data_IF_012406161665
#
_entry.id   IF_012406161665
#
_cell.length_a   1.000
_cell.length_b   1.000
_cell.length_c   1.000
_cell.angle_alpha   90.00
_cell.angle_beta   90.00
_cell.angle_gamma   90.00
#
_symmetry.space_group_name_H-M   'P 1'
#
loop_
_entity.id
_entity.type
_entity.pdbx_description
1 polymer ?
#
# COMPACT_ATOMS: atom_id res chain seq x y z
N UNK A 1 -27.85 21.53 -4.91
CA UNK A 1 -27.56 20.76 -3.71
C UNK A 1 -26.55 19.76 -4.24
N UNK A 2 -24.97 20.17 -3.92
CA UNK A 2 -24.06 18.55 -3.81
C UNK A 2 -24.71 17.71 -3.26
N UNK A 3 -24.62 16.35 -4.03
CA UNK A 3 -24.79 14.82 -3.43
C UNK A 3 -23.81 14.80 -2.17
N UNK A 4 -24.74 14.54 -1.27
CA UNK A 4 -23.32 13.74 -0.16
C UNK A 4 -22.71 12.58 -1.14
N UNK A 5 -21.29 11.75 0.26
CA UNK A 5 -20.98 11.07 -0.20
C UNK A 5 -21.73 9.57 -0.71
N UNK A 6 -20.74 9.07 -1.71
CA UNK A 6 -22.04 7.69 -2.01
C UNK A 6 -22.14 6.56 -0.90
N UNK A 7 -23.13 6.09 -0.41
CA UNK A 7 -23.47 5.35 0.42
C UNK A 7 -22.03 4.14 0.15
N UNK A 8 -21.85 3.56 1.14
CA UNK A 8 -20.92 2.19 1.36
C UNK A 8 -21.70 1.07 1.16
N UNK A 9 -21.45 -0.05 0.32
CA UNK A 9 -21.58 -1.08 0.54
C UNK A 9 -22.20 -1.75 1.37
N UNK A 10 -23.39 -2.63 1.59
CA UNK A 10 -24.18 -3.55 2.47
C UNK A 10 -23.03 -4.13 3.41
N UNK A 11 -22.70 -3.99 4.55
CA UNK A 11 -21.51 -4.55 4.98
C UNK A 11 -20.69 -3.98 5.95
N UNK A 12 -20.09 -2.94 4.88
CA UNK A 12 -18.85 -2.16 4.56
C UNK A 12 -19.13 -1.11 6.34
N UNK A 13 -18.32 -0.81 6.93
CA UNK A 13 -18.83 0.25 7.93
C UNK A 13 -18.35 1.55 7.22
N UNK A 14 -18.75 2.60 7.95
CA UNK A 14 -18.46 3.88 7.81
C UNK A 14 -17.25 4.15 8.59
N UNK A 15 -16.81 5.27 8.59
CA UNK A 15 -15.18 5.88 8.97
C UNK A 15 -15.53 5.61 10.57
N UNK A 16 -16.30 6.17 11.06
CA UNK A 16 -16.72 5.98 12.60
C UNK A 16 -16.66 4.89 12.91
N UNK A 17 -17.49 3.78 12.35
CA UNK A 17 -17.69 2.29 12.63
C UNK A 17 -16.03 1.86 12.44
N UNK A 18 -16.16 1.73 11.65
CA UNK A 18 -14.42 0.93 11.24
C UNK A 18 -13.28 1.09 12.49
N UNK A 19 -13.30 2.95 12.88
CA UNK A 19 -12.68 3.14 13.84
C UNK A 19 -12.78 2.50 15.25
N UNK A 20 -14.25 2.20 15.34
CA UNK A 20 -14.37 1.56 16.34
C UNK A 20 -14.42 0.14 16.53
N UNK A 21 -14.37 -0.34 15.58
CA UNK A 21 -13.69 -1.76 15.34
C UNK A 21 -12.41 -2.05 15.50
N UNK A 22 -12.09 -0.93 14.80
CA UNK A 22 -10.63 -0.97 14.98
C UNK A 22 -9.66 -1.07 16.42
N UNK A 23 -10.52 -0.39 17.14
CA UNK A 23 -10.18 -0.45 18.73
C UNK A 23 -10.91 -1.65 19.38
N UNK A 24 -11.54 -2.46 18.65
CA UNK A 24 -12.49 -3.61 20.26
C UNK A 24 -11.29 -4.46 20.24
N UNK A 25 -10.67 -4.57 21.38
CA UNK A 25 -10.16 -5.67 21.75
C UNK A 25 -10.46 -7.05 21.16
N UNK A 26 -11.62 -7.28 21.52
CA UNK A 26 -11.83 -8.35 21.40
C UNK A 26 -12.85 -9.19 19.98
N UNK A 27 -12.35 -8.08 19.12
CA UNK A 27 -12.95 -8.81 17.73
C UNK A 27 -11.97 -9.37 17.00
N UNK A 28 -12.49 -10.87 16.59
CA UNK A 28 -11.95 -12.17 16.39
C UNK A 28 -11.21 -11.61 15.38
N UNK A 29 -10.19 -13.04 15.19
CA UNK A 29 -9.64 -13.05 13.58
C UNK A 29 -10.96 -13.15 12.22
N UNK A 30 -11.58 -14.34 12.34
CA UNK A 30 -12.50 -14.58 11.17
C UNK A 30 -13.47 -12.85 10.86
N UNK A 31 -13.82 -12.19 11.95
CA UNK A 31 -14.28 -10.95 11.67
C UNK A 31 -13.17 -10.02 11.10
N UNK A 32 -11.97 -9.83 11.37
CA UNK A 32 -10.93 -9.22 10.75
C UNK A 32 -11.34 -9.32 9.41
N UNK A 33 -10.40 -10.95 9.20
CA UNK A 33 -11.27 -10.89 7.81
C UNK A 33 -12.35 -10.84 6.93
N UNK A 34 -13.01 -11.26 7.67
CA UNK A 34 -13.98 -10.88 6.72
C UNK A 34 -14.37 -9.12 6.57
N UNK A 35 -14.20 -8.00 7.26
CA UNK A 35 -13.91 -7.01 6.98
C UNK A 35 -13.08 -6.19 6.24
N UNK A 36 -11.44 -7.19 6.59
CA UNK A 36 -10.87 -6.75 5.51
C UNK A 36 -10.90 -7.01 3.77
N UNK A 37 -11.55 -8.32 3.94
CA UNK A 37 -12.12 -8.81 2.56
C UNK A 37 -12.87 -8.16 1.50
N UNK A 38 -13.89 -7.40 2.34
CA UNK A 38 -15.23 -6.33 2.01
C UNK A 38 -14.47 -5.06 1.38
N UNK A 39 -13.28 -4.83 2.42
CA UNK A 39 -12.95 -3.45 1.86
C UNK A 39 -11.71 -3.54 0.77
N UNK A 40 -11.27 -4.97 0.50
CA UNK A 40 -9.82 -5.57 -0.56
C UNK A 40 -11.13 -5.62 -2.07
N UNK A 41 -12.39 -6.22 -1.75
CA UNK A 41 -13.14 -6.41 -2.94
C UNK A 41 -13.39 -4.82 -3.05
N UNK A 42 -13.58 -3.75 -2.50
CA UNK A 42 -13.74 -1.96 -2.94
C UNK A 42 -12.28 -1.96 -3.75
N UNK A 43 -11.38 -2.70 -3.42
CA UNK A 43 -9.53 -2.12 -4.01
C UNK A 43 -9.43 -0.98 -2.88
N UNK A 44 -9.92 -0.75 -1.83
CA UNK A 44 -9.46 -0.12 -0.52
C UNK A 44 -8.56 -0.99 0.40
N UNK A 45 -7.47 -1.45 -0.13
CA UNK A 45 -5.94 -2.17 0.59
C UNK A 45 -5.69 -1.55 1.49
N UNK A 46 -5.58 -0.28 1.96
CA UNK A 46 -5.14 0.30 3.18
C UNK A 46 -6.02 -0.04 4.19
N UNK A 47 -7.56 0.39 3.98
CA UNK A 47 -8.39 -0.59 5.10
C UNK A 47 -8.11 -1.96 5.07
N UNK A 48 -8.02 -2.84 4.24
CA UNK A 48 -7.91 -4.05 4.36
C UNK A 48 -6.90 -4.49 5.26
N UNK A 49 -6.04 -4.07 5.11
CA UNK A 49 -4.38 -3.66 6.01
C UNK A 49 -4.43 -3.66 6.83
N UNK A 50 -5.25 -2.80 7.34
CA UNK A 50 -5.71 -2.68 8.68
C UNK A 50 -6.26 -3.55 9.89
N UNK A 51 -7.38 -4.46 9.28
CA UNK A 51 -7.81 -5.46 9.34
C UNK A 51 -7.25 -6.47 10.06
N UNK A 52 -6.34 -6.96 8.88
CA UNK A 52 -5.55 -8.05 8.39
C UNK A 52 -4.53 -7.67 9.43
N UNK A 53 -4.07 -7.14 9.85
CA UNK A 53 -3.41 -6.59 11.01
C UNK A 53 -4.05 -6.39 12.31
N UNK A 54 -4.85 -6.48 12.58
CA UNK A 54 -5.26 -6.28 13.77
C UNK A 54 -5.94 -8.18 13.52
N UNK A 55 -6.07 -8.52 12.86
CA UNK A 55 -6.29 -10.30 13.20
C UNK A 55 -5.02 -11.08 13.51
N UNK A 56 -4.19 -10.21 12.80
CA UNK A 56 -2.80 -11.24 12.79
C UNK A 56 -2.79 -12.45 11.81
N UNK A 57 -3.52 -11.67 10.24
CA UNK A 57 -3.89 -12.64 9.03
C UNK A 57 -3.10 -12.64 8.71
N UNK A 58 -1.57 -13.41 8.51
CA UNK A 58 -0.15 -13.73 8.31
C UNK A 58 -0.31 -14.08 6.18
N UNK A 59 -1.75 -14.80 6.10
CA UNK A 59 -1.49 -15.26 4.51
C UNK A 59 -2.62 -13.94 3.91
N UNK A 60 -3.09 -13.43 4.81
CA UNK A 60 -3.64 -12.43 3.93
C UNK A 60 -3.12 -10.68 3.94
N UNK A 61 -2.04 -10.96 4.87
CA UNK A 61 -1.12 -9.77 4.80
C UNK A 61 0.05 -10.55 3.73
N UNK A 62 0.72 -11.52 3.37
CA UNK A 62 0.93 -12.31 2.99
C UNK A 62 0.98 -11.59 1.10
N UNK A 63 -0.26 -11.67 0.72
CA UNK A 63 -1.28 -11.18 -0.62
C UNK A 63 -0.94 -9.96 -0.72
N UNK A 64 -1.21 -9.40 -0.07
CA UNK A 64 -1.06 -7.50 0.44
C UNK A 64 0.30 -7.56 -0.44
N UNK A 65 1.40 -7.74 0.24
CA UNK A 65 2.94 -7.96 -0.12
C UNK A 65 3.17 -8.05 -1.54
N UNK A 66 2.64 -9.24 -1.48
CA UNK A 66 3.08 -9.99 -3.60
C UNK A 66 2.62 -9.25 -4.05
N UNK A 67 1.09 -8.14 -3.65
CA UNK A 67 0.33 -7.05 -4.73
C UNK A 67 1.51 -5.77 -4.70
N UNK A 68 1.77 -5.69 -3.88
CA UNK A 68 2.94 -4.50 -3.18
C UNK A 68 4.06 -4.32 -4.29
N UNK A 69 4.35 -5.56 -4.28
CA UNK A 69 6.16 -5.93 -4.91
C UNK A 69 5.68 -5.88 -6.39
N UNK A 70 4.38 -6.68 -7.05
CA UNK A 70 4.26 -6.80 -8.45
C UNK A 70 3.83 -5.55 -9.23
N UNK A 71 3.22 -4.42 -8.35
CA UNK A 71 2.76 -3.29 -8.85
C UNK A 71 3.96 -2.17 -8.30
N UNK A 72 4.65 -2.35 -7.62
CA UNK A 72 5.62 -1.31 -7.64
C UNK A 72 5.41 -0.25 -6.99
N UNK A 73 3.91 -0.73 -5.53
CA UNK A 73 3.56 0.19 -4.71
C UNK A 73 4.27 0.24 -3.42
N UNK A 74 5.52 0.89 -3.45
CA UNK A 74 5.83 1.40 -2.44
C UNK A 74 5.29 1.93 -1.32
N UNK A 75 4.30 2.50 -1.48
CA UNK A 75 3.74 3.03 -0.11
C UNK A 75 2.73 2.07 0.60
N UNK A 76 2.23 1.10 -0.33
CA UNK A 76 1.58 -0.29 0.17
C UNK A 76 2.37 -0.73 1.31
N UNK A 77 3.90 -0.75 0.19
CA UNK A 77 4.23 -2.07 0.99
C UNK A 77 5.53 -1.07 2.62
N UNK A 78 5.58 -0.15 2.74
CA UNK A 78 5.88 0.69 3.60
C UNK A 78 4.98 0.47 4.94
N UNK A 79 3.87 0.26 4.39
CA UNK A 79 2.45 -0.13 5.79
C UNK A 79 2.23 -1.42 6.35
N UNK A 80 2.85 -2.47 5.53
CA UNK A 80 2.45 -3.94 6.09
C UNK A 80 3.75 -3.87 7.18
N UNK A 81 4.67 -2.61 7.31
CA UNK A 81 6.01 -3.10 8.58
C UNK A 81 7.36 -3.03 7.79
N UNK A 82 7.92 -3.23 8.87
CA UNK A 82 9.45 -3.69 8.28
C UNK A 82 9.74 -4.52 7.55
N UNK A 83 10.65 -3.89 5.84
CA UNK A 83 10.83 -5.43 4.62
C UNK A 83 12.27 -5.02 4.91
N UNK A 84 12.32 -6.10 4.18
CA UNK A 84 14.31 -6.72 3.80
C UNK A 84 14.64 -5.90 2.95
N UNK A 85 15.59 -5.20 2.53
CA UNK A 85 16.25 -4.60 1.21
C UNK A 85 16.10 -5.11 0.58
N UNK A 86 15.57 -6.59 0.25
CA UNK A 86 16.02 -7.31 -1.27
C UNK A 86 14.39 -7.20 -1.52
N UNK A 87 13.62 -6.90 -0.53
CA UNK A 87 11.65 -6.44 -0.97
C UNK A 87 12.01 -5.42 -1.81
N UNK A 88 12.45 -4.13 -0.73
CA UNK A 88 12.64 -2.35 -1.32
C UNK A 88 13.05 -2.85 -2.58
N UNK A 89 14.34 -3.42 -2.91
CA UNK A 89 14.99 -3.59 -4.01
C UNK A 89 14.06 -4.00 -5.36
N UNK A 90 13.29 -5.43 -5.23
CA UNK A 90 12.90 -5.82 -6.12
C UNK A 90 11.38 -4.76 -6.49
N UNK A 91 11.22 -4.29 -5.82
CA UNK A 91 10.12 -3.05 -5.99
C UNK A 91 10.35 -2.38 -6.67
N UNK A 92 11.48 -1.86 -6.09
CA UNK A 92 12.25 -0.90 -7.18
C UNK A 92 12.33 -0.95 -8.19
N UNK A 93 12.92 -2.19 -8.56
CA UNK A 93 13.15 -2.56 -10.03
C UNK A 93 11.47 -2.59 -10.98
N UNK A 94 10.74 -3.15 -10.47
CA UNK A 94 9.39 -3.68 -10.75
C UNK A 94 8.83 -2.22 -10.83
N UNK A 95 9.16 -1.69 -10.23
CA UNK A 95 8.24 0.24 -10.22
C UNK A 95 8.95 0.85 -11.53
N UNK A 96 10.41 0.83 -11.83
CA UNK A 96 10.72 0.68 -13.02
C UNK A 96 10.03 0.54 -14.29
N UNK A 97 10.29 -0.79 -14.20
CA UNK A 97 9.80 -1.33 -15.44
C UNK A 97 7.94 -0.74 -15.51
N UNK A 98 7.37 -0.11 -14.17
CA UNK A 98 5.85 0.09 -14.60
C UNK A 98 5.86 1.71 -14.61
N UNK A 99 6.87 2.46 -14.75
CA UNK A 99 7.42 3.70 -14.89
C UNK A 99 6.78 4.70 -14.21
N UNK A 100 6.57 4.07 -12.71
CA UNK A 100 6.35 4.27 -11.32
C UNK A 100 7.92 5.21 -10.74
N UNK A 101 8.36 6.49 -11.08
CA UNK A 101 9.66 6.48 -10.98
C UNK A 101 9.75 6.98 -9.50
N UNK A 102 8.71 7.57 -8.91
CA UNK A 102 8.66 8.36 -7.43
C UNK A 102 8.31 6.92 -6.59
N UNK A 103 8.32 5.98 -7.05
CA UNK A 103 7.69 4.80 -5.67
C UNK A 103 9.47 3.83 -5.83
N UNK A 104 9.87 3.99 -7.53
CA UNK A 104 11.17 3.40 -7.57
C UNK A 104 12.11 3.98 -6.37
N UNK A 105 12.29 4.99 -6.81
CA UNK A 105 13.14 6.16 -6.10
C UNK A 105 13.07 6.12 -4.62
N UNK A 106 11.77 6.04 -4.22
CA UNK A 106 11.45 5.40 -2.82
C UNK A 106 11.80 4.56 -2.00
N UNK A 107 11.68 3.45 -2.93
CA UNK A 107 11.72 1.78 -2.48
C UNK A 107 13.89 1.69 -2.50
N UNK A 108 14.26 2.19 -3.37
CA UNK A 108 16.19 2.19 -3.71
C UNK A 108 16.32 2.54 -2.27
N UNK A 109 15.91 4.06 -1.62
CA UNK A 109 16.24 4.74 -0.58
C UNK A 109 16.23 4.16 0.30
N UNK A 110 14.95 3.14 0.40
CA UNK A 110 14.70 2.20 1.45
C UNK A 110 15.42 0.90 1.69
N UNK A 111 15.47 0.50 0.50
CA UNK A 111 16.63 -0.78 0.56
C UNK A 111 18.27 -0.24 0.64
N UNK A 112 18.40 1.30 0.79
CA UNK A 112 20.03 1.18 0.86
C UNK A 112 20.62 1.42 -0.35
N UNK A 113 19.80 1.39 -1.76
CA UNK A 113 20.75 1.35 -2.71
C UNK A 113 21.07 3.07 -3.26
N UNK A 114 22.05 3.05 -2.92
CA UNK A 114 22.31 4.63 -3.39
C UNK A 114 22.32 4.90 -5.02
N UNK A 115 23.31 4.04 -5.39
CA UNK A 115 23.43 4.18 -7.09
C UNK A 115 22.33 3.92 -8.13
N UNK A 116 21.26 3.53 -7.24
CA UNK A 116 19.88 3.20 -7.66
C UNK A 116 18.92 4.23 -7.32
N UNK A 117 19.56 4.96 -6.58
CA UNK A 117 18.32 5.76 -6.05
C UNK A 117 18.54 7.60 -7.00
N UNK A 118 19.98 7.36 -7.00
CA UNK A 118 20.63 8.27 -7.83
C UNK A 118 20.45 8.40 -9.41
N UNK A 119 19.95 7.39 -9.61
CA UNK A 119 19.96 6.84 -10.73
C UNK A 119 18.11 6.99 -11.42
N UNK A 120 17.75 6.82 -10.52
CA UNK A 120 16.25 7.33 -10.20
C UNK A 120 15.91 8.85 -10.24
N UNK A 121 16.84 9.49 -9.60
CA UNK A 121 16.43 10.93 -9.47
C UNK A 121 16.94 11.81 -10.67
N UNK A 122 18.00 11.15 -11.09
CA UNK A 122 18.21 11.49 -12.63
C UNK A 122 17.12 11.66 -13.80
N UNK A 123 16.26 10.01 -13.48
CA UNK A 123 15.38 9.97 -14.76
C UNK A 123 14.17 11.21 -14.25
N UNK A 124 13.80 10.99 -12.94
CA UNK A 124 12.89 12.43 -12.69
C UNK A 124 13.57 13.48 -13.02
N UNK A 125 14.62 14.01 -12.92
CA UNK A 125 15.23 15.33 -13.46
C UNK A 125 14.72 14.89 -15.10
N UNK A 126 15.55 14.47 -15.62
CA UNK A 126 15.02 14.12 -17.02
C UNK A 126 13.40 14.50 -17.52
N UNK A 127 12.75 13.89 -16.95
CA UNK A 127 11.28 13.77 -17.38
C UNK A 127 10.63 15.44 -16.45
N UNK A 128 11.27 15.80 -15.49
CA UNK A 128 10.76 17.33 -15.84
C UNK A 128 11.74 18.38 -16.48
N UNK A 129 12.74 17.52 -16.93
CA UNK A 129 13.32 18.56 -17.89
C UNK A 129 12.76 19.49 -18.62
N UNK A 130 13.66 19.41 -20.29
CA UNK A 130 13.42 20.74 -20.92
C UNK A 130 12.23 21.85 -20.91
N UNK A 131 10.96 21.14 -20.53
CA UNK A 131 9.76 22.02 -20.25
C UNK A 131 9.73 22.83 -19.26
N UNK A 132 10.63 22.53 -18.09
CA UNK A 132 11.06 23.59 -16.85
C UNK A 132 12.07 24.76 -17.42
N UNK A 133 12.78 24.35 -18.17
CA UNK A 133 13.88 25.19 -18.05
C UNK A 133 13.23 26.65 -18.95
#
# INVERSE_FOLDING_TARGET
MSPGPPALPKGIPDCLKKRQLLNDQVLSPELCRDYGRKFLELGWREDALEFFKKGGLADELAQLKAYALETGDAFLLGRLGHQAPEDWRHLGERALVLGKVHFARRAFEMAGDDDKTALVAGLIAGQAGPEDS
#
